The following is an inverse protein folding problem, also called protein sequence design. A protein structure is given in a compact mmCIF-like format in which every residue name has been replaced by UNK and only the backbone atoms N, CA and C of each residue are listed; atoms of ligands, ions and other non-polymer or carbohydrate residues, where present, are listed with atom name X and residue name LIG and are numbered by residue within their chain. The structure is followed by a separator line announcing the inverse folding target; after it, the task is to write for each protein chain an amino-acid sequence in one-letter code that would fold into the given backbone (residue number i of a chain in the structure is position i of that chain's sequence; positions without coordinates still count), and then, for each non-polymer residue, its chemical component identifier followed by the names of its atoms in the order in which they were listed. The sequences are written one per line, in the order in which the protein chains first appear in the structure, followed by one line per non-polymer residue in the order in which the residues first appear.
data_IF_679331693653
#
_entry.id   IF_679331693653
#
_cell.length_a   1.000
_cell.length_b   1.000
_cell.length_c   1.000
_cell.angle_alpha   90.00
_cell.angle_beta   90.00
_cell.angle_gamma   90.00
#
_symmetry.space_group_name_H-M   'P 1'
#
loop_
_entity.id
_entity.type
_entity.pdbx_description
1 polymer ?
#
# COMPACT_ATOMS: atom_id res chain seq x y z
N UNK A 1 -1.19 -10.05 70.12
CA UNK A 1 -0.93 -10.84 68.71
C UNK A 1 -1.66 -10.07 67.16
N UNK A 2 -0.73 -9.37 66.67
CA UNK A 2 -1.24 -8.50 65.80
C UNK A 2 -1.14 -8.71 64.72
N UNK A 3 -2.29 -9.57 63.68
CA UNK A 3 -1.68 -9.88 62.68
C UNK A 3 -1.64 -8.96 61.58
N UNK A 4 -1.14 -8.23 61.17
CA UNK A 4 -1.00 -7.49 59.91
C UNK A 4 -0.70 -8.36 58.62
N UNK A 5 -2.15 -8.37 58.56
CA UNK A 5 -2.00 -8.76 56.61
C UNK A 5 -2.11 -7.89 56.12
N UNK A 6 -0.54 -8.07 55.32
CA UNK A 6 -0.31 -7.05 54.17
C UNK A 6 -0.93 -7.86 52.94
N UNK A 7 -1.93 -7.06 52.31
CA UNK A 7 -2.66 -7.42 51.30
C UNK A 7 -1.53 -6.91 50.31
N UNK A 8 -0.98 -7.74 49.80
CA UNK A 8 0.06 -7.72 48.64
C UNK A 8 -0.84 -7.61 47.55
N UNK A 9 -1.58 -6.14 47.46
CA UNK A 9 -2.64 -5.98 46.13
C UNK A 9 -1.15 -6.46 44.70
N UNK A 10 -1.21 -7.68 44.39
CA UNK A 10 -0.45 -8.02 42.45
C UNK A 10 -1.87 -7.32 41.99
N UNK A 11 -1.55 -6.10 41.62
CA UNK A 11 -1.66 -6.18 39.91
C UNK A 11 -1.05 -6.05 39.08
N UNK A 12 -1.66 -7.42 38.32
CA UNK A 12 -2.24 -8.05 37.72
C UNK A 12 -1.94 -6.72 36.39
N UNK A 13 -1.40 -6.22 35.98
CA UNK A 13 -1.83 -5.03 34.89
C UNK A 13 -1.14 -6.01 33.68
N UNK A 14 -2.28 -6.36 32.93
CA UNK A 14 -2.85 -6.70 32.14
C UNK A 14 -2.56 -5.90 30.95
N UNK A 15 -1.14 -5.96 30.20
CA UNK A 15 -0.30 -5.76 29.35
C UNK A 15 -0.87 -6.33 28.23
N UNK A 16 -2.28 -5.70 27.83
CA UNK A 16 -2.76 -5.59 26.80
C UNK A 16 -1.89 -4.74 25.55
N UNK A 17 -1.05 -5.65 24.75
CA UNK A 17 -0.01 -5.14 24.35
C UNK A 17 -0.59 -4.98 23.05
N UNK A 18 -1.22 -3.88 22.48
CA UNK A 18 -1.95 -3.29 21.68
C UNK A 18 -0.96 -3.42 20.56
N UNK A 19 -1.15 -4.03 19.76
CA UNK A 19 0.35 -4.74 18.53
C UNK A 19 -0.71 -3.46 17.73
N UNK A 20 0.36 -2.02 17.72
CA UNK A 20 0.21 -1.04 16.79
C UNK A 20 0.69 -1.75 15.59
N UNK A 21 0.10 -1.99 14.44
CA UNK A 21 0.12 -1.87 13.18
C UNK A 21 0.85 -0.73 12.89
N UNK A 22 2.40 -0.62 12.08
CA UNK A 22 2.43 0.48 11.47
C UNK A 22 1.81 0.68 10.05
N UNK A 23 0.96 1.53 9.92
CA UNK A 23 0.96 1.64 8.59
C UNK A 23 1.81 2.97 7.79
N UNK A 24 1.98 2.54 6.69
CA UNK A 24 3.16 3.03 5.93
C UNK A 24 2.91 4.72 5.90
N UNK A 25 3.55 5.38 5.98
CA UNK A 25 3.95 6.63 6.16
C UNK A 25 3.40 7.80 4.79
N UNK A 26 3.69 6.95 3.80
CA UNK A 26 2.90 7.49 2.69
C UNK A 26 2.49 6.27 1.68
N UNK A 27 1.32 6.67 0.41
CA UNK A 27 0.79 5.78 -0.28
C UNK A 27 1.28 5.61 -1.41
N UNK A 28 1.41 7.37 -1.98
CA UNK A 28 1.54 7.59 -3.43
C UNK A 28 2.99 8.28 -3.56
N UNK A 29 4.08 7.51 -4.40
CA UNK A 29 5.02 7.66 -4.86
C UNK A 29 5.05 7.92 -6.33
N UNK A 30 5.02 8.93 -6.21
CA UNK A 30 4.51 9.89 -7.79
C UNK A 30 6.15 10.38 -8.25
N UNK A 31 7.51 9.62 -8.54
CA UNK A 31 8.06 10.26 -9.07
C UNK A 31 8.51 10.72 -10.78
N UNK A 32 7.88 10.09 -11.56
CA UNK A 32 7.03 10.51 -12.83
C UNK A 32 6.51 11.81 -12.80
N UNK A 33 6.13 12.45 -11.61
CA UNK A 33 5.83 13.80 -11.69
C UNK A 33 3.68 13.77 -12.62
N UNK A 34 3.24 12.91 -12.39
CA UNK A 34 2.17 12.75 -13.21
C UNK A 34 0.85 13.93 -12.61
N UNK A 35 0.97 13.57 -11.04
CA UNK A 35 -0.30 14.18 -10.45
C UNK A 35 0.35 15.63 -9.72
N UNK A 36 -0.97 16.38 -10.01
CA UNK A 36 -0.99 17.64 -9.31
C UNK A 36 -0.63 17.30 -7.67
N UNK A 37 0.19 18.11 -6.90
CA UNK A 37 -0.27 18.20 -5.32
C UNK A 37 -1.28 18.05 -4.64
N UNK A 38 -2.65 18.87 -5.39
CA UNK A 38 -4.10 18.15 -4.77
C UNK A 38 -4.38 16.84 -5.11
N UNK A 39 -4.15 16.21 -5.96
CA UNK A 39 -4.38 15.18 -6.81
C UNK A 39 -3.69 14.17 -6.20
N UNK A 40 -2.36 14.22 -5.64
CA UNK A 40 -1.97 12.86 -5.33
C UNK A 40 -2.20 13.09 -3.14
N UNK A 41 -2.70 14.29 -2.91
CA UNK A 41 -3.27 14.66 -1.37
C UNK A 41 -4.31 14.10 -1.37
N UNK A 42 -5.23 13.48 -2.44
CA UNK A 42 -6.55 13.53 -2.79
C UNK A 42 -6.07 11.86 -2.37
N UNK A 43 -5.65 11.33 -3.14
CA UNK A 43 -5.20 9.53 -3.80
C UNK A 43 -4.32 8.96 -2.14
N UNK A 44 -3.51 10.13 -1.56
CA UNK A 44 -2.82 9.65 -0.15
C UNK A 44 -4.01 9.65 0.85
N UNK A 45 -5.20 10.26 1.14
CA UNK A 45 -6.22 10.41 1.84
C UNK A 45 -6.99 8.93 1.54
N UNK A 46 -7.66 8.70 0.11
CA UNK A 46 -7.97 7.49 -0.24
C UNK A 46 -7.59 6.48 -0.07
N UNK A 47 -6.60 6.42 0.22
CA UNK A 47 -5.41 5.72 0.20
C UNK A 47 -4.85 4.82 1.71
N UNK A 48 -4.91 6.06 2.79
CA UNK A 48 -5.01 5.88 3.71
C UNK A 48 -6.40 5.21 4.60
N UNK A 49 -7.35 5.66 3.91
CA UNK A 49 -8.62 5.55 4.49
C UNK A 49 -9.10 3.97 4.34
N UNK A 50 -8.88 3.41 3.23
CA UNK A 50 -9.13 1.94 2.17
C UNK A 50 -8.32 0.95 2.82
N UNK A 51 -6.85 1.49 3.25
CA UNK A 51 -5.81 0.44 3.52
C UNK A 51 -6.36 0.09 5.64
N UNK A 52 -6.59 1.08 5.45
CA UNK A 52 -6.72 1.08 7.63
C UNK A 52 -8.16 0.03 7.40
N UNK A 53 -8.95 0.38 6.81
CA UNK A 53 -10.20 -0.51 6.63
C UNK A 53 -9.51 -2.09 6.60
N UNK A 54 -8.79 -2.20 5.29
CA UNK A 54 -8.48 -3.68 4.56
C UNK A 54 -7.43 -4.22 5.87
N UNK A 55 -6.50 -3.36 5.88
CA UNK A 55 -5.05 -3.83 6.51
C UNK A 55 -4.57 -3.87 5.88
N UNK A 56 -4.11 -3.44 4.73
CA UNK A 56 -3.30 -3.75 3.29
C UNK A 56 -3.18 -2.44 2.56
N UNK A 57 -1.72 -1.99 2.27
CA UNK A 57 -1.43 -0.58 1.60
C UNK A 57 -2.00 -0.56 -0.06
N UNK A 58 -2.34 0.03 -0.01
CA UNK A 58 -2.45 -0.06 -1.82
C UNK A 58 -1.61 1.37 -1.94
N UNK A 59 -0.59 1.06 -2.82
CA UNK A 59 1.02 1.78 -2.68
C UNK A 59 0.61 2.02 -4.71
N UNK A 60 0.73 3.18 -4.78
CA UNK A 60 0.67 3.72 -6.16
C UNK A 60 2.78 4.45 -6.46
N UNK A 61 3.02 3.96 -7.46
CA UNK A 61 4.25 4.21 -7.67
C UNK A 61 4.42 4.30 -9.29
N UNK A 62 5.27 5.39 -9.67
CA UNK A 62 5.23 5.75 -10.94
C UNK A 62 7.22 6.60 -11.04
N UNK A 63 7.50 6.30 -12.47
CA UNK A 63 8.70 6.09 -12.67
C UNK A 63 8.81 7.32 -14.15
N UNK A 64 10.07 7.86 -14.19
CA UNK A 64 10.40 8.23 -16.07
C UNK A 64 11.77 7.42 -16.04
N UNK A 65 11.87 6.59 -15.12
CA UNK A 65 13.76 5.59 -15.26
C UNK A 65 13.46 4.53 -13.98
N UNK A 66 13.37 3.04 -14.72
CA UNK A 66 13.55 1.70 -14.17
C UNK A 66 14.93 1.20 -14.01
N UNK A 67 15.86 2.37 -14.47
CA UNK A 67 17.11 2.04 -13.90
C UNK A 67 17.23 0.72 -14.86
N UNK A 68 17.21 0.74 -16.48
CA UNK A 68 16.88 -0.49 -17.01
C UNK A 68 16.28 -2.02 -16.94
N UNK A 69 15.73 -1.76 -16.18
CA UNK A 69 14.96 -2.88 -15.06
C UNK A 69 13.73 -2.96 -15.80
N UNK A 70 13.00 -3.94 -15.99
CA UNK A 70 10.98 -4.01 -16.50
C UNK A 70 10.59 -3.85 -14.85
N UNK A 71 9.38 -3.22 -15.56
CA UNK A 71 8.51 -2.42 -14.20
C UNK A 71 8.03 -3.40 -13.10
N UNK A 72 8.45 -4.89 -13.53
CA UNK A 72 8.05 -5.92 -12.34
C UNK A 72 9.32 -5.71 -11.38
N UNK A 73 10.44 -5.80 -12.14
CA UNK A 73 11.73 -5.89 -11.16
C UNK A 73 12.15 -4.76 -10.37
N UNK A 74 11.80 -3.46 -11.09
CA UNK A 74 12.33 -2.26 -10.52
C UNK A 74 11.28 -2.24 -9.23
N UNK A 75 9.76 -2.70 -9.49
CA UNK A 75 8.99 -2.14 -8.09
C UNK A 75 9.03 -3.69 -7.48
N UNK A 76 9.61 -4.39 -7.64
CA UNK A 76 9.97 -5.67 -6.33
C UNK A 76 11.31 -4.77 -5.45
N UNK A 77 12.16 -4.51 -6.32
CA UNK A 77 13.65 -3.87 -5.33
C UNK A 77 12.74 -2.70 -4.49
N UNK A 78 11.74 -1.79 -5.38
CA UNK A 78 10.82 -0.84 -4.51
C UNK A 78 10.18 -1.38 -3.33
N UNK A 79 9.77 -2.46 -3.09
CA UNK A 79 8.67 -3.14 -2.04
C UNK A 79 9.64 -3.28 -1.01
N UNK A 80 11.15 -3.76 -1.98
CA UNK A 80 12.61 -4.93 -0.71
C UNK A 80 12.66 -3.37 -0.12
N UNK A 81 12.96 -2.59 -0.37
CA UNK A 81 13.81 -1.44 0.21
C UNK A 81 12.65 -0.49 0.54
N UNK A 82 11.87 -0.12 0.34
CA UNK A 82 11.12 0.81 1.29
C UNK A 82 9.81 -0.57 2.46
N UNK A 83 9.11 0.55 3.39
CA UNK A 83 8.65 -0.04 4.39
C UNK A 83 7.22 0.19 3.73
N UNK A 84 6.42 0.09 2.26
CA UNK A 84 5.42 -0.06 2.19
C UNK A 84 3.76 -0.69 2.56
N UNK A 85 4.54 -2.00 3.39
CA UNK A 85 3.53 -2.55 4.16
C UNK A 85 2.46 -2.43 5.03
N UNK A 86 1.67 -2.94 4.85
CA UNK A 86 0.87 -2.99 6.71
C UNK A 86 1.50 -4.04 7.15
N UNK A 87 1.70 -3.93 8.66
CA UNK A 87 2.22 -4.49 9.53
C UNK A 87 4.05 -4.34 9.66
N UNK A 88 4.48 -5.45 9.15
CA UNK A 88 6.10 -5.06 9.21
C UNK A 88 6.92 -5.29 7.54
N UNK A 89 7.79 -4.71 7.20
CA UNK A 89 8.57 -4.68 6.04
C UNK A 89 7.49 -4.60 4.75
N UNK A 90 7.75 -5.13 4.15
CA UNK A 90 7.25 -5.38 3.10
C UNK A 90 5.55 -5.67 3.19
N UNK A 91 5.33 -5.86 3.91
CA UNK A 91 4.26 -6.60 4.75
C UNK A 91 2.86 -6.63 3.74
N UNK A 92 1.32 -6.27 4.15
CA UNK A 92 0.64 -6.78 3.01
C UNK A 92 0.30 -5.47 2.09
N UNK A 93 0.65 -5.38 1.00
CA UNK A 93 0.69 -4.88 -0.06
C UNK A 93 -0.37 -4.73 -1.61
N UNK A 94 -1.26 -3.88 -1.57
CA UNK A 94 -1.53 -3.90 -3.44
C UNK A 94 -0.51 -3.07 -4.31
N UNK A 95 -0.03 -3.06 -4.66
CA UNK A 95 0.63 -1.59 -5.77
C UNK A 95 0.58 -1.66 -7.19
N UNK A 96 0.15 -0.55 -7.78
CA UNK A 96 0.29 -0.42 -9.03
C UNK A 96 1.43 0.42 -9.44
N UNK A 97 2.62 0.11 -10.23
CA UNK A 97 3.69 0.47 -10.70
C UNK A 97 3.38 0.94 -12.19
N UNK A 98 3.90 2.19 -13.06
CA UNK A 98 3.78 2.80 -13.39
C UNK A 98 4.91 3.46 -14.48
N UNK A 99 5.64 3.08 -15.65
CA UNK A 99 7.05 3.23 -16.33
C UNK A 99 6.71 4.18 -17.77
N UNK A 100 7.39 5.37 -17.32
CA UNK A 100 6.19 6.23 -18.15
C UNK A 100 7.40 6.15 -19.54
N UNK A 101 8.63 5.56 -18.94
CA UNK A 101 9.68 5.70 -20.48
C UNK A 101 9.35 4.60 -21.44
N UNK A 102 9.01 3.36 -21.06
CA UNK A 102 8.34 2.30 -21.86
C UNK A 102 6.84 2.18 -21.89
N UNK A 103 5.88 2.81 -21.39
CA UNK A 103 4.41 3.27 -21.17
C UNK A 103 3.93 1.71 -20.66
N UNK A 104 4.63 1.39 -19.62
CA UNK A 104 4.40 0.19 -19.23
C UNK A 104 3.20 0.01 -17.52
N UNK A 105 2.66 -1.15 -17.38
CA UNK A 105 1.90 -1.09 -15.60
C UNK A 105 2.14 -2.21 -15.26
N UNK A 106 2.51 -2.54 -14.20
CA UNK A 106 2.54 -3.46 -13.18
C UNK A 106 1.32 -3.83 -12.19
N UNK A 107 0.56 -4.43 -11.60
CA UNK A 107 0.16 -4.66 -10.81
C UNK A 107 0.45 -6.14 -9.91
N UNK A 108 0.63 -5.79 -8.33
CA UNK A 108 0.90 -6.73 -7.71
C UNK A 108 -0.06 -7.06 -6.25
N UNK A 109 0.37 -7.93 -5.78
CA UNK A 109 -0.35 -8.03 -4.89
C UNK A 109 0.59 -9.20 -3.54
N UNK A 110 1.13 -8.45 -2.46
CA UNK A 110 1.91 -9.22 -1.62
C UNK A 110 1.16 -9.53 -0.11
N UNK A 111 1.81 -10.28 0.51
CA UNK A 111 1.37 -10.62 1.81
C UNK A 111 -0.23 -11.24 1.92
N UNK A 112 -0.75 -10.20 2.83
CA UNK A 112 -2.34 -10.82 2.57
C UNK A 112 -3.22 -10.79 1.11
N UNK A 113 -2.99 -8.84 0.70
CA UNK A 113 -3.11 -8.83 -0.84
C UNK A 113 -2.93 -10.36 -1.69
N UNK A 114 -2.06 -10.73 -1.93
CA UNK A 114 -1.55 -12.14 -2.63
C UNK A 114 -2.49 -13.37 -2.53
N UNK A 115 -3.50 -13.12 -1.71
CA UNK A 115 -4.20 -14.43 -1.12
C UNK A 115 -5.74 -14.16 -2.45
N UNK A 116 -5.96 -12.79 -2.39
CA UNK A 116 -7.19 -12.54 -3.26
C UNK A 116 -6.71 -11.55 -4.51
N UNK A 117 -5.61 -11.20 -4.63
CA UNK A 117 -5.72 -10.31 -5.93
C UNK A 117 -4.66 -11.61 -6.56
N UNK A 118 -5.47 -12.47 -6.90
CA UNK A 118 -5.30 -13.11 -8.17
C UNK A 118 -4.72 -12.66 -9.34
N UNK A 119 -4.22 -13.53 -10.60
CA UNK A 119 -4.26 -13.28 -11.42
C UNK A 119 -5.05 -12.70 -12.38
N UNK A 120 -6.15 -13.36 -12.21
CA UNK A 120 -7.65 -12.69 -13.13
C UNK A 120 -8.07 -11.66 -12.46
N UNK A 121 -8.05 -11.24 -11.31
CA UNK A 121 -8.58 -10.15 -10.20
C UNK A 121 -7.60 -8.87 -10.92
N UNK A 122 -6.30 -9.31 -10.95
CA UNK A 122 -5.41 -8.47 -10.91
C UNK A 122 -5.53 -7.68 -12.56
N UNK A 123 -5.52 -8.62 -13.37
CA UNK A 123 -5.78 -8.12 -15.37
C UNK A 123 -7.27 -7.64 -15.42
N UNK A 124 -8.47 -7.83 -14.30
CA UNK A 124 -9.46 -7.10 -14.44
C UNK A 124 -9.55 -5.73 -14.44
N UNK A 125 -8.59 -5.58 -13.01
CA UNK A 125 -8.06 -4.46 -12.51
C UNK A 125 -7.13 -3.32 -13.73
N UNK A 126 -6.06 -4.10 -13.98
CA UNK A 126 -5.71 -3.84 -15.28
C UNK A 126 -6.43 -2.95 -16.37
N UNK A 127 -7.15 -3.84 -16.99
CA UNK A 127 -7.73 -3.52 -17.70
C UNK A 127 -8.91 -2.40 -17.52
N UNK A 128 -9.27 -2.00 -16.61
CA UNK A 128 -10.23 -1.16 -16.02
C UNK A 128 -9.61 0.05 -16.32
N UNK A 129 -8.52 0.34 -15.84
CA UNK A 129 -7.29 1.48 -15.21
C UNK A 129 -6.30 1.68 -16.61
N UNK A 130 -6.57 0.52 -17.42
CA UNK A 130 -5.62 1.07 -18.96
C UNK A 130 -6.00 2.31 -19.35
N UNK A 131 -7.06 2.33 -19.86
CA UNK A 131 -8.10 2.95 -20.56
C UNK A 131 -7.58 4.49 -19.91
N UNK A 132 -7.98 5.06 -18.90
CA UNK A 132 -7.72 6.50 -18.14
C UNK A 132 -6.10 6.83 -18.14
N UNK A 133 -5.33 5.56 -18.30
CA UNK A 133 -3.95 6.12 -17.97
C UNK A 133 -3.13 6.39 -19.30
N UNK A 134 -3.85 5.98 -20.39
CA UNK A 134 -3.53 5.76 -21.74
C UNK A 134 -4.02 7.30 -22.00
N UNK A 135 -4.95 7.55 -21.66
CA UNK A 135 -5.86 8.99 -21.51
C UNK A 135 -4.80 10.42 -20.74
N UNK A 136 -4.08 10.09 -20.02
CA UNK A 136 -3.17 10.92 -19.16
C UNK A 136 -4.50 11.16 -17.94
N UNK A 137 -5.65 10.32 -17.72
CA UNK A 137 -6.31 10.92 -16.28
C UNK A 137 -5.90 10.06 -15.33
N UNK A 138 -5.05 9.91 -15.11
CA UNK A 138 -3.74 9.76 -13.61
C UNK A 138 -4.25 8.92 -12.61
N UNK A 139 -4.84 10.51 -11.87
CA UNK A 139 -5.84 10.05 -10.96
C UNK A 139 -7.04 9.58 -10.52
N UNK A 140 -8.01 9.31 -11.70
CA UNK A 140 -8.81 8.85 -11.71
C UNK A 140 -8.46 6.95 -11.78
N UNK A 141 -7.47 7.00 -12.64
CA UNK A 141 -7.33 5.70 -13.07
C UNK A 141 -6.57 4.93 -11.78
N UNK A 142 -5.83 5.85 -10.80
CA UNK A 142 -5.34 5.17 -9.39
C UNK A 142 -6.36 5.49 -8.43
N UNK A 143 -7.42 6.23 -8.56
CA UNK A 143 -8.46 5.79 -7.66
C UNK A 143 -9.13 4.43 -8.03
N UNK A 144 -9.46 4.05 -9.30
CA UNK A 144 -9.95 2.78 -9.59
C UNK A 144 -9.17 1.46 -9.41
N UNK A 145 -8.04 2.28 -9.39
CA UNK A 145 -6.84 0.96 -8.90
C UNK A 145 -7.40 0.75 -7.70
N UNK A 146 -7.25 1.69 -6.58
CA UNK A 146 -7.33 1.78 -5.15
C UNK A 146 -8.40 0.59 -4.68
N UNK A 147 -9.94 1.24 -5.00
CA UNK A 147 -11.32 0.50 -5.15
C UNK A 147 -11.36 -0.55 -5.24
N UNK A 148 -10.98 -1.13 -6.19
CA UNK A 148 -10.79 -2.64 -6.82
C UNK A 148 -10.10 -3.22 -6.60
N UNK A 149 -8.93 -2.75 -5.69
CA UNK A 149 -7.54 -3.77 -4.92
C UNK A 149 -8.15 -3.45 -3.29
N UNK A 150 -9.24 -3.00 -3.17
CA UNK A 150 -10.17 -2.48 -2.08
C UNK A 150 -11.09 -3.99 -1.54
#
# INVERSE_FOLDING_TARGET
MRWKVSFLAIIFTFLFSFQVYAAPSQYVYDYAGLLTESEKANLENVAAELSAERGIAFIILTTNDTEGKYIKDYMGDFVDNNPVGYEAGSGSTAIIALDMMNRDVYLAGFGKAETYLDYERLEKIRNKVTPALSEGNYEYAFEQFIEKAH
#
